data_IF_451967643664
#
_entry.id   IF_451967643664
#
_cell.length_a   1.000
_cell.length_b   1.000
_cell.length_c   1.000
_cell.angle_alpha   90.00
_cell.angle_beta   90.00
_cell.angle_gamma   90.00
#
_symmetry.space_group_name_H-M   'P 1'
#
loop_
_entity.id
_entity.type
_entity.pdbx_description
1 polymer ?
#
# COMPACT_ATOMS: atom_id res chain seq x y z
N UNK A 1 5.32 -13.23 3.25
CA UNK A 1 5.55 -11.80 1.76
C UNK A 1 4.42 -10.73 2.94
N UNK A 2 4.86 -9.20 2.56
CA UNK A 2 4.46 -8.64 2.62
C UNK A 2 3.07 -8.64 2.42
N UNK A 3 1.96 -7.48 2.52
CA UNK A 3 0.43 -7.39 2.18
C UNK A 3 0.77 -5.87 0.94
N UNK A 4 -0.07 -5.63 0.11
CA UNK A 4 0.11 -4.89 -0.99
C UNK A 4 -0.34 -3.33 -0.30
N UNK A 5 -0.98 -3.26 0.52
CA UNK A 5 -1.10 -1.76 1.74
C UNK A 5 0.01 -1.62 2.21
N UNK A 6 0.75 -2.36 2.80
CA UNK A 6 2.22 -2.14 3.50
C UNK A 6 2.97 -2.01 2.90
N UNK A 7 3.41 -2.69 1.34
CA UNK A 7 4.13 -2.42 0.60
C UNK A 7 3.78 -1.02 -0.17
N UNK A 8 3.06 -0.47 -0.42
CA UNK A 8 2.46 0.47 -1.05
C UNK A 8 2.66 2.13 -0.28
N UNK A 9 2.15 1.87 1.10
CA UNK A 9 2.70 2.74 2.12
C UNK A 9 4.51 2.75 2.09
N UNK A 10 5.16 1.64 1.97
CA UNK A 10 6.36 1.63 2.55
C UNK A 10 7.13 2.03 1.24
N UNK A 11 6.65 1.84 -0.45
CA UNK A 11 6.92 2.17 -1.42
C UNK A 11 7.07 3.80 -1.59
N UNK A 12 6.25 4.37 -0.72
CA UNK A 12 5.77 6.16 -0.82
C UNK A 12 7.12 6.35 0.09
N UNK A 13 7.10 6.31 1.52
CA UNK A 13 8.04 6.40 2.21
C UNK A 13 9.09 6.26 1.77
N UNK A 14 9.89 5.23 1.08
CA UNK A 14 11.11 5.46 0.23
C UNK A 14 11.38 6.46 -0.59
N UNK A 15 10.31 6.92 -1.31
CA UNK A 15 10.69 8.41 -2.02
C UNK A 15 10.63 9.55 -1.56
N UNK A 16 10.19 9.12 -0.04
CA UNK A 16 9.78 10.84 0.47
C UNK A 16 8.44 10.95 0.94
N UNK A 17 8.07 10.62 2.09
CA UNK A 17 6.70 11.00 2.54
C UNK A 17 6.03 11.67 1.70
N UNK A 18 6.14 12.75 1.45
CA UNK A 18 5.51 13.34 0.27
C UNK A 18 5.48 13.93 -1.34
N UNK A 19 4.31 14.13 -1.82
CA UNK A 19 4.11 14.32 -3.05
C UNK A 19 4.86 13.45 -4.55
N UNK A 20 4.96 12.37 -4.05
CA UNK A 20 5.44 11.00 -4.63
C UNK A 20 4.74 10.41 -5.66
N UNK A 21 5.45 10.81 -7.20
CA UNK A 21 4.21 10.65 -8.23
C UNK A 21 4.59 8.61 -8.17
N UNK A 22 2.77 8.51 -9.06
CA UNK A 22 2.25 6.98 -9.22
C UNK A 22 3.74 5.92 -9.88
N UNK A 23 4.16 6.81 -11.04
CA UNK A 23 5.79 6.35 -11.48
C UNK A 23 6.89 6.02 -10.38
N UNK A 24 7.13 6.24 -9.41
CA UNK A 24 7.98 6.15 -8.28
C UNK A 24 7.61 5.31 -7.54
N UNK A 25 6.47 5.33 -6.87
CA UNK A 25 5.70 4.27 -6.71
C UNK A 25 5.96 2.94 -6.73
N UNK A 26 4.87 3.06 -8.39
CA UNK A 26 5.41 1.33 -8.87
C UNK A 26 7.02 0.74 -9.26
N UNK A 27 7.95 1.50 -9.28
CA UNK A 27 9.93 1.29 -8.91
C UNK A 27 9.96 1.11 -8.00
N UNK A 28 8.94 1.39 -6.77
CA UNK A 28 9.69 1.03 -5.48
C UNK A 28 8.79 -0.17 -5.16
N UNK A 29 7.88 -0.51 -5.66
CA UNK A 29 6.94 -1.76 -5.15
C UNK A 29 7.74 -3.07 -4.76
N UNK A 30 9.03 -3.18 -5.60
CA UNK A 30 9.31 -4.35 -6.28
C UNK A 30 10.69 -4.61 -4.39
N UNK A 31 10.66 -3.63 -4.17
CA UNK A 31 11.51 -3.59 -2.80
C UNK A 31 10.51 -4.05 -1.91
N UNK A 32 9.94 -4.36 -1.82
CA UNK A 32 9.01 -4.18 -0.15
C UNK A 32 8.36 -5.30 -0.51
N UNK A 33 8.19 -5.84 -1.79
CA UNK A 33 6.87 -7.29 -2.09
C UNK A 33 7.32 -7.65 -3.19
N UNK A 34 7.90 -8.89 -3.18
CA UNK A 34 8.52 -9.87 -4.36
C UNK A 34 7.05 -9.58 -5.29
N UNK A 35 7.02 -9.43 -6.55
CA UNK A 35 6.56 -9.73 -7.73
C UNK A 35 6.30 -11.01 -8.07
N UNK A 36 5.16 -11.53 -8.44
CA UNK A 36 5.36 -13.06 -9.33
C UNK A 36 4.95 -12.83 -10.48
N UNK A 37 4.95 -13.93 -11.17
CA UNK A 37 4.59 -13.58 -12.93
C UNK A 37 3.28 -13.11 -13.12
N UNK A 38 2.08 -13.62 -12.61
CA UNK A 38 1.24 -12.93 -12.49
C UNK A 38 1.03 -11.72 -12.36
N UNK A 39 1.72 -11.37 -11.39
CA UNK A 39 2.20 -9.83 -11.12
C UNK A 39 2.09 -8.87 -12.35
N UNK A 40 3.03 -9.60 -12.88
CA UNK A 40 3.95 -8.95 -13.87
C UNK A 40 3.13 -9.08 -15.23
N UNK A 41 2.49 -10.17 -15.44
CA UNK A 41 1.37 -10.05 -16.75
C UNK A 41 0.79 -9.03 -16.99
N UNK A 42 0.29 -8.76 -18.18
CA UNK A 42 -0.71 -7.31 -18.62
C UNK A 42 -1.88 -7.91 -18.43
N UNK A 43 -2.45 -6.87 -17.92
CA UNK A 43 -3.80 -7.00 -17.45
C UNK A 43 -4.79 -6.88 -18.19
N UNK A 44 -5.65 -7.97 -18.68
CA UNK A 44 -6.91 -8.69 -19.37
C UNK A 44 -8.13 -7.29 -19.72
N UNK A 45 -7.47 -6.53 -19.21
CA UNK A 45 -8.84 -5.57 -19.34
C UNK A 45 -8.17 -3.87 -19.45
N UNK A 46 -7.04 -4.10 -19.18
CA UNK A 46 -6.01 -3.17 -18.98
C UNK A 46 -4.63 -2.99 -18.88
N UNK A 47 -3.90 -2.13 -20.70
CA UNK A 47 -3.04 -2.20 -21.24
C UNK A 47 -1.76 -2.10 -20.33
N UNK A 48 -1.66 -2.48 -18.76
CA UNK A 48 -0.61 -2.05 -18.28
C UNK A 48 -0.89 -3.47 -17.41
N UNK A 49 0.66 -4.02 -16.78
CA UNK A 49 1.01 -4.90 -15.41
C UNK A 49 -0.19 -4.98 -14.61
N UNK A 50 -0.30 -5.95 -14.20
CA UNK A 50 -0.97 -6.75 -12.87
C UNK A 50 -1.06 -5.52 -11.57
N UNK A 51 0.27 -5.75 -11.57
CA UNK A 51 0.58 -5.10 -10.12
C UNK A 51 0.39 -3.40 -10.34
N UNK A 52 0.57 -3.15 -11.41
CA UNK A 52 -0.06 -1.76 -11.33
C UNK A 52 -0.84 -1.01 -11.28
N UNK A 53 -2.24 -2.01 -11.43
CA UNK A 53 -3.45 -1.75 -11.38
C UNK A 53 -3.93 -2.33 -9.96
N UNK A 54 -3.06 -3.31 -9.08
CA UNK A 54 -3.28 -3.25 -8.06
C UNK A 54 -2.93 -2.37 -7.16
N UNK A 55 -2.14 -1.48 -7.23
CA UNK A 55 -1.08 -0.76 -6.45
C UNK A 55 -2.47 0.39 -6.71
N UNK A 56 -3.38 0.72 -7.68
CA UNK A 56 -3.87 1.75 -7.78
C UNK A 56 -5.11 1.77 -7.18
N UNK A 57 -6.23 0.19 -6.96
CA UNK A 57 -6.83 -0.23 -6.41
C UNK A 57 -6.38 -0.17 -4.89
N UNK A 58 -5.48 -0.62 -4.18
CA UNK A 58 -4.65 -0.10 -3.25
C UNK A 58 -4.97 1.20 -2.80
N UNK A 59 -4.05 1.99 -3.50
CA UNK A 59 -4.14 3.86 -3.45
C UNK A 59 -5.45 4.21 -3.18
N UNK A 60 -6.72 4.10 -3.60
CA UNK A 60 -7.43 4.08 -3.53
C UNK A 60 -8.13 3.85 -2.26
N UNK A 61 -8.13 2.59 -1.52
CA UNK A 61 -8.24 2.11 -0.70
C UNK A 61 -7.34 2.87 0.59
N UNK A 62 -6.53 2.70 0.52
CA UNK A 62 -5.75 3.68 1.44
C UNK A 62 -5.98 4.75 2.10
N UNK A 63 -6.29 5.82 0.68
CA UNK A 63 -6.82 7.06 0.96
C UNK A 63 -8.50 7.14 1.33
N UNK A 64 -9.26 6.27 1.38
CA UNK A 64 -10.29 6.17 1.77
C UNK A 64 -10.38 5.74 3.54
N UNK A 65 -9.70 4.68 3.84
CA UNK A 65 -8.91 5.23 5.52
C UNK A 65 -8.29 5.97 5.35
N UNK A 66 -7.53 7.18 5.23
CA UNK A 66 -6.87 8.15 5.17
C UNK A 66 -4.86 7.80 5.57
N UNK A 67 -5.17 6.60 5.27
CA UNK A 67 -3.29 6.28 5.19
C UNK A 67 -2.85 7.06 4.26
N UNK A 68 -2.94 7.46 2.94
CA UNK A 68 -2.61 8.35 1.80
C UNK A 68 -3.26 9.65 1.44
N UNK A 69 -2.41 10.23 1.02
CA UNK A 69 -2.84 11.83 0.70
C UNK A 69 -2.99 11.62 -0.78
N UNK A 70 -3.89 12.34 -1.32
CA UNK A 70 -3.67 12.55 -3.09
C UNK A 70 -3.56 13.80 -3.54
N UNK A 71 -2.60 14.49 -3.41
CA UNK A 71 -2.20 15.99 -3.75
C UNK A 71 -2.47 16.38 -5.19
N UNK A 72 -2.13 15.85 -6.57
CA UNK A 72 -2.82 15.58 -7.56
C UNK A 72 -3.30 14.41 -8.28
N UNK A 73 -3.31 14.70 -9.68
CA UNK A 73 -3.47 13.51 -10.66
C UNK A 73 -1.89 12.80 -10.60
N UNK A 74 -2.46 12.07 -9.86
CA UNK A 74 -0.49 10.78 -9.63
C UNK A 74 0.15 11.04 -8.93
N UNK A 75 0.06 11.79 -7.85
CA UNK A 75 1.03 12.35 -6.70
C UNK A 75 0.29 12.19 -5.38
N UNK A 76 0.51 11.06 -4.69
CA UNK A 76 0.66 10.63 -3.45
C UNK A 76 1.20 11.31 -2.53
N UNK A 77 0.69 11.78 -1.38
CA UNK A 77 1.70 11.86 0.06
C UNK A 77 1.17 10.65 1.62
N UNK A 78 2.00 10.39 2.21
CA UNK A 78 1.65 10.01 3.37
C UNK A 78 1.02 10.40 4.42
N UNK A 79 -0.41 10.35 4.67
CA UNK A 79 -0.72 10.83 6.15
C UNK A 79 0.23 10.76 7.27
N UNK A 80 0.02 11.47 8.16
CA UNK A 80 0.60 11.90 9.28
C UNK A 80 0.75 10.42 10.15
N UNK A 81 -0.66 9.76 10.73
CA UNK A 81 -0.73 8.45 11.11
C UNK A 81 0.32 7.36 10.37
N UNK A 82 0.07 7.42 9.26
CA UNK A 82 1.37 6.56 8.74
C UNK A 82 2.53 6.72 9.07
N UNK A 83 2.62 7.94 8.49
CA UNK A 83 4.56 8.37 8.94
C UNK A 83 4.44 7.72 10.37
N UNK A 84 3.63 7.78 11.37
CA UNK A 84 4.46 7.89 12.89
C UNK A 84 4.43 6.56 13.16
N UNK A 85 3.64 5.53 12.53
CA UNK A 85 3.71 4.01 12.56
C UNK A 85 4.48 3.31 11.42
N UNK A 86 5.09 3.83 10.70
CA UNK A 86 6.10 3.74 9.39
C UNK A 86 6.60 2.13 9.77
N UNK A 87 7.03 1.98 11.06
CA UNK A 87 7.21 0.17 11.30
C UNK A 87 6.12 -0.58 11.68
N UNK A 88 5.24 -0.14 11.85
CA UNK A 88 4.12 -0.98 11.52
C UNK A 88 4.23 -1.45 10.76
N UNK A 89 3.90 -0.73 9.51
CA UNK A 89 3.84 -1.30 8.16
C UNK A 89 5.14 -2.17 7.89
N UNK A 90 6.30 -1.93 8.40
CA UNK A 90 7.58 -3.04 7.85
C UNK A 90 7.62 -4.15 8.72
N UNK A 91 6.85 -4.10 9.88
CA UNK A 91 6.73 -5.81 10.24
C UNK A 91 5.78 -6.15 9.74
N UNK A 92 4.68 -5.90 8.86
CA UNK A 92 3.89 -6.52 8.37
C UNK A 92 4.79 -7.54 7.60
N UNK A 93 4.04 -8.94 7.92
CA UNK A 93 4.67 -10.17 7.37
C UNK A 93 4.03 -10.97 6.85
N UNK A 94 2.67 -10.37 6.94
CA UNK A 94 1.06 -11.58 6.99
C UNK A 94 1.30 -12.14 5.78
N UNK A 95 1.89 -11.67 4.79
CA UNK A 95 1.84 -12.63 3.12
C UNK A 95 1.50 -13.58 3.15
N UNK A 96 0.60 -14.16 2.38
CA UNK A 96 0.19 -15.51 1.75
C UNK A 96 0.08 -16.81 3.23
N UNK A 97 0.42 -16.56 4.79
CA UNK A 97 0.81 -17.68 5.60
C UNK A 97 -0.86 -18.30 6.38
N UNK A 98 -1.86 -17.34 5.81
CA UNK A 98 -3.00 -17.45 6.84
C UNK A 98 -4.50 -17.43 5.87
N UNK A 99 -4.32 -18.60 4.50
CA UNK A 99 -5.85 -18.51 4.18
C UNK A 99 -6.86 -17.43 3.01
N UNK A 100 -5.72 -16.07 3.07
CA UNK A 100 -6.91 -15.17 2.35
C UNK A 100 -6.17 -13.84 1.79
N UNK A 101 -6.89 -13.13 1.16
CA UNK A 101 -6.47 -11.73 1.05
C UNK A 101 -6.86 -10.91 2.13
N UNK A 102 -5.95 -10.59 3.00
CA UNK A 102 -5.91 -10.00 4.03
C UNK A 102 -6.65 -8.22 3.57
N UNK A 103 -7.77 -7.75 4.33
CA UNK A 103 -8.37 -6.47 3.48
C UNK A 103 -7.99 -5.87 4.48
N UNK A 104 -8.02 -3.76 4.17
CA UNK A 104 -7.25 -3.52 4.88
C UNK A 104 -7.78 -2.82 6.27
N UNK A 105 -9.18 -3.75 6.79
CA UNK A 105 -9.28 -3.10 8.19
C UNK A 105 -9.27 -3.91 8.87
N UNK A 106 -8.82 -4.97 8.81
CA UNK A 106 -8.02 -6.39 9.28
C UNK A 106 -6.75 -5.73 9.29
N UNK A 107 -5.91 -5.55 8.44
CA UNK A 107 -4.94 -4.40 8.58
C UNK A 107 -4.55 -3.49 9.64
N UNK A 108 -5.32 -2.50 9.30
CA UNK A 108 -5.51 -1.50 10.08
C UNK A 108 -5.74 -2.32 11.80
N UNK A 109 -6.78 -2.99 11.94
CA UNK A 109 -6.84 -3.42 13.52
C UNK A 109 -5.56 -4.14 14.33
N UNK A 110 -4.75 -4.85 13.15
CA UNK A 110 -3.69 -6.01 13.67
C UNK A 110 -2.50 -5.08 13.88
N UNK A 111 -2.32 -4.07 13.32
CA UNK A 111 -1.24 -2.75 13.29
C UNK A 111 -1.58 -2.00 14.63
N UNK A 112 -2.73 -1.76 14.91
CA UNK A 112 -2.71 -1.08 15.89
C UNK A 112 -3.13 0.27 15.29
N UNK A 113 -3.90 0.57 14.32
CA UNK A 113 -3.83 1.81 14.07
C UNK A 113 -5.46 2.22 14.03
N UNK A 114 -6.20 1.09 14.89
CA UNK A 114 -7.57 1.85 15.85
C UNK A 114 -7.37 2.46 16.83
N UNK A 115 -7.09 3.76 16.38
CA UNK A 115 -8.10 4.31 17.81
C UNK A 115 -8.72 3.70 18.74
N UNK A 116 -8.76 4.12 19.75
CA UNK A 116 -10.44 3.55 20.68
C UNK A 116 -11.33 4.43 20.06
N UNK A 117 -12.18 4.38 19.59
CA UNK A 117 -13.43 4.67 19.56
C UNK A 117 -13.47 5.77 21.06
N UNK A 118 -13.89 6.69 21.37
CA UNK A 118 -14.58 7.75 21.55
C UNK A 118 -15.45 7.09 22.82
N UNK A 119 -15.33 7.21 24.38
CA UNK A 119 -16.20 6.48 25.01
C UNK A 119 -17.69 6.62 24.90
#
# INVERSE_FOLDING_TARGET
MRTWYSAVVLAIHDKGPKRVELQQIYAAIGKFRALSDYDRETHPKYPQENFKHTTRSVLVKLKKYGLVEQDDRAVYSLAKKSIVRIEAFGADTYGRSVGGEIDLEELIAKLGFMSRKEA
#
